data_IF_967059334775
#
_entry.id   IF_967059334775
#
_cell.length_a   1.000
_cell.length_b   1.000
_cell.length_c   1.000
_cell.angle_alpha   90.00
_cell.angle_beta   90.00
_cell.angle_gamma   90.00
#
_symmetry.space_group_name_H-M   'P 1'
#
loop_
_entity.id
_entity.type
_entity.pdbx_description
1 polymer ?
#
# COMPACT_ATOMS: atom_id res chain seq x y z
N UNK A 1 -24.38 25.31 -5.97
CA UNK A 1 -23.42 24.14 -5.25
C UNK A 1 -23.35 22.91 -5.80
N UNK A 2 -22.00 22.61 -7.10
CA UNK A 2 -21.85 21.41 -8.30
C UNK A 2 -21.48 20.19 -7.23
N UNK A 3 -21.59 20.19 -6.02
CA UNK A 3 -21.26 19.14 -5.52
C UNK A 3 -22.25 18.12 -5.05
N UNK A 4 -23.56 18.65 -4.82
CA UNK A 4 -24.65 17.94 -4.60
C UNK A 4 -25.56 17.30 -6.06
N UNK A 5 -25.56 18.22 -6.87
CA UNK A 5 -26.29 17.76 -8.02
C UNK A 5 -25.67 16.68 -8.91
N UNK A 6 -23.82 16.47 -8.76
CA UNK A 6 -23.30 15.78 -9.67
C UNK A 6 -23.02 14.57 -8.93
N UNK A 7 -23.28 13.88 -9.28
CA UNK A 7 -23.11 12.19 -8.74
C UNK A 7 -21.26 11.56 -8.89
N UNK A 8 -21.08 12.35 -10.21
CA UNK A 8 -19.50 11.63 -10.41
C UNK A 8 -18.56 12.91 -10.02
N UNK A 9 -18.68 13.91 -9.58
CA UNK A 9 -18.01 14.89 -8.37
C UNK A 9 -18.23 13.66 -7.28
N UNK A 10 -19.05 13.39 -6.73
CA UNK A 10 -19.24 12.90 -5.63
C UNK A 10 -18.22 11.51 -4.99
N UNK A 11 -18.60 10.71 -6.59
CA UNK A 11 -17.65 9.46 -6.60
C UNK A 11 -15.97 9.62 -6.67
N UNK A 12 -15.81 10.58 -7.22
CA UNK A 12 -14.41 11.15 -7.35
C UNK A 12 -13.61 11.76 -6.39
N UNK A 13 -14.87 12.27 -5.35
CA UNK A 13 -14.16 13.01 -4.20
C UNK A 13 -14.19 11.65 -2.82
N UNK A 14 -14.85 10.94 -3.19
CA UNK A 14 -14.99 9.57 -1.74
C UNK A 14 -14.34 8.76 -2.39
N UNK A 15 -13.98 8.37 -3.59
CA UNK A 15 -12.59 7.34 -3.99
C UNK A 15 -11.49 8.00 -3.42
N UNK A 16 -11.08 9.77 -4.01
CA UNK A 16 -9.99 10.06 -3.33
C UNK A 16 -9.63 10.26 -1.39
N UNK A 17 -10.68 10.58 -0.62
CA UNK A 17 -11.17 10.07 0.73
C UNK A 17 -10.52 8.75 1.12
N UNK A 18 -11.35 8.18 0.34
CA UNK A 18 -11.19 6.58 1.12
C UNK A 18 -9.75 6.25 0.76
N UNK A 19 -9.04 6.67 -0.06
CA UNK A 19 -7.53 6.00 -0.29
C UNK A 19 -7.10 7.18 0.56
N UNK A 20 -6.85 8.47 0.78
CA UNK A 20 -6.17 9.21 1.69
C UNK A 20 -6.70 8.50 3.59
N UNK A 21 -7.82 7.75 3.88
CA UNK A 21 -8.77 7.65 4.97
C UNK A 21 -7.62 6.17 5.33
N UNK A 22 -7.24 5.23 4.25
CA UNK A 22 -6.92 3.99 4.01
C UNK A 22 -5.49 4.38 4.27
N UNK A 23 -4.57 5.10 4.01
CA UNK A 23 -3.18 5.33 3.87
C UNK A 23 -3.40 5.56 4.88
N UNK A 24 -3.98 6.42 5.67
CA UNK A 24 -4.02 7.38 7.01
C UNK A 24 -4.07 6.20 7.94
N UNK A 25 -4.37 5.18 8.07
CA UNK A 25 -4.97 4.33 8.90
C UNK A 25 -3.97 2.89 8.69
N UNK A 26 -2.92 2.80 7.55
CA UNK A 26 -2.25 2.16 7.48
C UNK A 26 -0.71 2.71 8.23
N UNK A 27 -0.69 4.13 7.70
CA UNK A 27 0.49 4.77 8.60
C UNK A 27 0.44 4.72 10.27
N UNK A 28 -0.79 4.45 10.86
CA UNK A 28 -0.71 4.90 11.92
C UNK A 28 -0.92 3.40 12.50
N UNK A 29 -1.18 2.39 12.12
CA UNK A 29 -0.82 1.06 12.23
C UNK A 29 0.68 0.73 11.75
N UNK A 30 1.62 1.48 10.82
CA UNK A 30 2.95 0.94 11.10
C UNK A 30 3.87 1.60 12.11
N UNK A 31 3.05 3.04 12.67
CA UNK A 31 3.73 3.49 13.74
C UNK A 31 3.01 2.71 15.01
N UNK A 32 3.89 1.63 15.04
CA UNK A 32 3.40 1.22 16.69
C UNK A 32 3.69 0.68 18.10
N UNK A 33 4.80 1.75 18.02
CA UNK A 33 5.51 2.47 19.14
C UNK A 33 4.77 3.50 20.14
N UNK A 34 4.69 3.22 20.97
CA UNK A 34 3.81 4.40 22.02
C UNK A 34 2.31 4.87 21.53
N UNK A 35 1.40 3.71 21.25
CA UNK A 35 0.05 4.15 20.25
C UNK A 35 0.32 5.60 19.09
N UNK A 36 1.41 5.53 18.47
CA UNK A 36 1.87 6.84 17.48
C UNK A 36 1.44 8.10 18.48
N UNK A 37 2.04 8.15 19.54
CA UNK A 37 1.96 8.99 20.53
C UNK A 37 3.74 10.08 20.33
N UNK A 38 3.76 11.00 19.79
CA UNK A 38 5.33 11.44 19.69
C UNK A 38 5.45 12.06 21.02
N UNK A 39 5.82 11.50 21.95
CA UNK A 39 6.55 12.02 23.33
C UNK A 39 7.34 12.67 23.40
N UNK A 40 8.02 13.39 22.23
CA UNK A 40 8.90 14.73 21.99
C UNK A 40 7.96 15.77 21.91
N UNK A 41 8.76 16.50 22.44
CA UNK A 41 8.17 18.33 22.40
C UNK A 41 9.14 19.03 21.34
N UNK A 42 9.78 18.34 20.93
CA UNK A 42 10.89 19.21 19.55
C UNK A 42 10.17 19.41 18.69
N UNK A 43 9.96 20.16 18.14
CA UNK A 43 8.97 20.48 16.45
C UNK A 43 9.76 19.63 15.49
N UNK A 44 11.55 19.90 15.38
CA UNK A 44 11.82 19.53 14.17
C UNK A 44 12.26 17.74 14.56
N UNK A 45 11.93 17.00 15.94
CA UNK A 45 12.36 15.87 15.94
C UNK A 45 10.94 14.96 15.53
N UNK A 46 9.69 15.54 15.91
CA UNK A 46 8.44 15.57 15.70
C UNK A 46 8.11 15.22 13.99
N UNK A 47 8.64 16.38 13.35
CA UNK A 47 8.98 15.80 11.73
C UNK A 47 9.76 14.62 11.00
N UNK A 48 10.78 14.32 12.01
CA UNK A 48 12.01 13.52 11.52
C UNK A 48 10.85 12.25 11.89
N UNK A 49 10.26 11.83 12.98
CA UNK A 49 9.58 10.85 13.02
C UNK A 49 8.57 10.21 12.16
N UNK A 50 7.50 11.82 12.42
CA UNK A 50 6.55 11.68 10.95
C UNK A 50 7.09 11.15 9.41
N UNK A 51 8.42 11.68 8.85
CA UNK A 51 9.07 11.66 8.12
C UNK A 51 9.51 9.98 8.27
N UNK A 52 10.70 9.39 9.02
CA UNK A 52 10.96 7.91 8.86
C UNK A 52 9.49 6.71 8.91
N UNK A 53 8.32 7.22 9.60
CA UNK A 53 7.32 6.38 9.51
C UNK A 53 6.45 6.14 8.30
N UNK A 54 6.28 7.57 7.45
CA UNK A 54 6.29 7.52 6.08
C UNK A 54 7.03 6.62 5.68
N UNK A 55 8.43 7.12 5.30
CA UNK A 55 9.21 5.82 4.74
C UNK A 55 8.77 4.50 5.49
N UNK A 56 8.55 4.40 6.30
CA UNK A 56 8.70 2.72 6.44
C UNK A 56 7.11 2.07 6.00
N UNK A 57 6.21 3.05 6.18
CA UNK A 57 5.21 3.01 5.59
C UNK A 57 4.90 2.61 3.79
N UNK A 58 5.46 3.54 2.86
CA UNK A 58 6.01 3.50 1.65
C UNK A 58 6.72 2.20 1.50
N UNK A 59 7.63 1.70 2.41
CA UNK A 59 8.54 0.40 1.91
C UNK A 59 8.02 -0.40 2.30
N UNK A 60 6.80 -1.10 2.77
CA UNK A 60 5.97 -1.86 3.14
C UNK A 60 5.13 -2.06 2.28
N UNK A 61 4.50 -0.89 1.81
CA UNK A 61 3.30 -0.69 0.60
C UNK A 61 4.28 -0.87 -0.92
N UNK A 62 5.44 -0.74 -1.19
CA UNK A 62 6.36 -1.09 -1.75
C UNK A 62 6.38 -2.98 -2.14
N UNK A 63 6.52 -3.51 -0.77
CA UNK A 63 7.09 -5.03 -1.27
C UNK A 63 5.11 -5.11 -1.02
N UNK A 64 4.53 -4.88 -0.49
CA UNK A 64 3.08 -5.47 -0.87
C UNK A 64 2.65 -5.43 -2.06
N UNK A 65 2.71 -4.06 -2.70
CA UNK A 65 2.45 -3.93 -4.68
C UNK A 65 3.14 -5.21 -5.32
N UNK A 66 4.57 -5.05 -4.73
CA UNK A 66 5.36 -6.12 -5.65
C UNK A 66 5.26 -7.92 -5.54
N UNK A 67 4.99 -8.07 -3.96
CA UNK A 67 4.34 -9.62 -4.19
C UNK A 67 2.98 -9.32 -4.27
N UNK A 68 1.93 -8.78 -4.45
CA UNK A 68 0.75 -8.92 -4.89
C UNK A 68 0.78 -8.81 -6.18
N UNK A 69 1.64 -8.56 -7.05
CA UNK A 69 1.68 -7.77 -8.35
C UNK A 69 2.57 -9.63 -9.00
N UNK A 70 3.43 -10.03 -8.59
CA UNK A 70 3.83 -11.38 -8.25
C UNK A 70 3.01 -12.46 -8.82
N UNK A 71 2.20 -12.64 -7.67
CA UNK A 71 1.18 -13.82 -7.30
C UNK A 71 -0.07 -13.03 -8.58
N UNK A 72 -0.28 -11.97 -8.88
CA UNK A 72 -1.17 -11.96 -9.95
C UNK A 72 -1.09 -12.31 -11.49
N UNK A 73 0.24 -11.95 -11.36
CA UNK A 73 1.00 -12.88 -12.60
C UNK A 73 1.08 -13.94 -12.75
N UNK A 74 0.93 -14.99 -11.77
CA UNK A 74 1.52 -16.28 -11.84
C UNK A 74 0.25 -16.60 -11.70
N UNK A 75 -1.43 -16.25 -11.91
CA UNK A 75 -2.62 -16.85 -11.65
C UNK A 75 -3.25 -16.36 -13.14
N UNK A 76 -2.42 -15.15 -13.79
CA UNK A 76 -3.33 -15.04 -15.32
C UNK A 76 -2.48 -16.10 -15.86
N UNK A 77 -1.29 -16.78 -15.30
CA UNK A 77 0.03 -17.61 -16.11
C UNK A 77 -0.73 -18.69 -16.34
N UNK A 78 -1.56 -18.97 -15.00
CA UNK A 78 -2.38 -20.60 -14.70
C UNK A 78 -3.66 -20.22 -15.50
N UNK A 79 -4.14 -19.46 -16.10
CA UNK A 79 -5.73 -18.94 -16.79
C UNK A 79 -6.42 -18.23 -15.99
N UNK A 80 -6.16 -17.69 -15.31
CA UNK A 80 -7.28 -16.97 -13.94
C UNK A 80 -7.21 -15.38 -15.32
N UNK A 81 -8.87 -15.26 -15.01
CA UNK A 81 -9.11 -14.03 -15.70
C UNK A 81 -9.11 -12.96 -14.47
N UNK A 82 -8.03 -12.09 -15.00
CA UNK A 82 -7.92 -10.77 -14.17
C UNK A 82 -8.43 -9.37 -14.48
N UNK A 83 -9.54 -9.30 -14.00
CA UNK A 83 -10.07 -8.34 -14.58
C UNK A 83 -10.04 -6.55 -14.23
N UNK A 84 -9.54 -5.66 -14.88
CA UNK A 84 -9.87 -4.29 -14.23
C UNK A 84 -10.44 -4.25 -12.94
N UNK A 85 -11.88 -4.48 -12.73
CA UNK A 85 -12.51 -4.31 -11.59
C UNK A 85 -11.67 -4.91 -10.71
N UNK A 86 -11.44 -6.14 -10.61
CA UNK A 86 -10.93 -6.95 -9.59
C UNK A 86 -9.58 -6.19 -8.95
N UNK A 87 -8.63 -5.94 -9.88
CA UNK A 87 -7.70 -4.98 -9.67
C UNK A 87 -7.88 -3.85 -8.69
N UNK A 88 -8.87 -2.97 -9.35
CA UNK A 88 -9.57 -1.75 -8.70
C UNK A 88 -9.97 -2.20 -7.24
N UNK A 89 -10.58 -3.31 -6.88
CA UNK A 89 -11.10 -3.63 -5.50
C UNK A 89 -9.80 -3.69 -4.58
N UNK A 90 -8.77 -4.22 -5.26
CA UNK A 90 -7.27 -4.33 -4.59
C UNK A 90 -6.51 -3.02 -3.76
N UNK A 91 -6.35 -3.46 -2.38
CA UNK A 91 -5.69 -2.20 -1.68
C UNK A 91 -4.29 -2.75 -1.19
N UNK A 92 -3.36 -2.15 -1.06
CA UNK A 92 -1.55 -2.19 -1.05
C UNK A 92 -1.88 -2.50 0.66
N UNK A 93 -2.51 -1.44 1.04
CA UNK A 93 -2.61 -1.30 2.70
C UNK A 93 -3.04 -2.73 3.42
N UNK A 94 -2.72 -3.81 3.03
CA UNK A 94 -2.86 -5.13 4.08
C UNK A 94 -1.66 -5.72 4.70
N UNK A 95 -2.05 -5.50 6.24
CA UNK A 95 -1.41 -5.79 6.97
C UNK A 95 -1.57 -7.39 7.81
N UNK A 96 -2.23 -7.79 7.59
CA UNK A 96 -2.22 -9.32 8.17
C UNK A 96 -1.10 -10.19 7.86
N UNK A 97 -0.22 -10.31 6.78
CA UNK A 97 0.82 -10.68 6.40
C UNK A 97 2.10 -10.32 6.87
N UNK A 98 2.23 -9.21 7.96
CA UNK A 98 3.04 -8.51 8.70
C UNK A 98 3.26 -9.00 10.29
N UNK A 99 4.14 -9.27 10.44
CA UNK A 99 4.19 -9.37 12.09
C UNK A 99 5.10 -8.14 12.63
N UNK A 100 4.34 -7.38 12.86
CA UNK A 100 4.04 -6.42 13.87
C UNK A 100 5.58 -6.34 14.91
N UNK A 101 4.69 -7.30 15.88
CA UNK A 101 5.34 -7.26 17.43
C UNK A 101 6.51 -8.59 17.39
N UNK A 102 6.94 -9.39 16.59
CA UNK A 102 7.84 -10.92 16.63
C UNK A 102 8.81 -10.36 15.91
N UNK A 103 10.04 -11.42 16.01
CA UNK A 103 11.10 -11.61 15.72
C UNK A 103 11.62 -11.79 13.89
N UNK A 104 12.04 -10.89 13.60
CA UNK A 104 12.67 -11.20 12.18
C UNK A 104 14.14 -11.49 11.95
N UNK A 105 14.08 -12.67 11.74
CA UNK A 105 15.58 -13.55 11.74
C UNK A 105 15.71 -13.12 10.19
N UNK A 106 16.52 -12.74 9.62
CA UNK A 106 17.57 -12.18 8.57
C UNK A 106 18.08 -12.92 8.03
N UNK A 107 17.78 -13.88 7.06
CA UNK A 107 18.99 -14.89 6.21
C UNK A 107 19.96 -13.83 5.24
N UNK A 108 21.08 -13.19 5.81
CA UNK A 108 22.01 -12.46 4.71
C UNK A 108 21.68 -13.38 3.57
N UNK A 109 22.35 -14.47 3.09
CA UNK A 109 22.94 -15.57 2.36
C UNK A 109 20.97 -15.79 1.41
N UNK A 110 20.07 -15.11 1.37
CA UNK A 110 18.98 -15.51 0.73
C UNK A 110 19.23 -14.42 -0.55
N UNK A 111 19.15 -15.11 -1.68
CA UNK A 111 18.86 -14.44 -3.04
C UNK A 111 17.29 -13.73 -2.71
N UNK A 112 17.59 -12.17 -3.22
CA UNK A 112 16.48 -11.44 -3.69
C UNK A 112 16.39 -11.32 -4.41
N UNK A 113 15.04 -11.86 -5.26
CA UNK A 113 15.05 -11.77 -6.80
C UNK A 113 14.27 -9.71 -7.28
N UNK A 114 15.06 -9.43 -8.23
CA UNK A 114 15.18 -7.87 -8.62
C UNK A 114 13.67 -8.05 -8.56
N UNK A 115 13.10 -6.47 -8.55
CA UNK A 115 11.80 -6.27 -8.70
C UNK A 115 11.73 -5.84 -10.17
N UNK A 116 10.80 -6.46 -10.97
CA UNK A 116 9.97 -6.38 -12.26
C UNK A 116 9.13 -5.47 -12.20
N UNK A 117 9.71 -4.02 -12.65
CA UNK A 117 9.29 -2.94 -12.88
C UNK A 117 8.28 -3.10 -14.69
N UNK A 118 8.78 -3.90 -15.27
CA UNK A 118 7.99 -4.14 -16.62
C UNK A 118 6.77 -5.27 -16.80
N UNK A 119 6.96 -6.23 -15.65
CA UNK A 119 5.43 -6.58 -15.37
C UNK A 119 4.11 -5.68 -15.87
N UNK A 120 3.43 -6.45 -16.67
CA UNK A 120 1.90 -5.66 -16.92
C UNK A 120 1.19 -6.80 -16.27
N UNK A 121 -0.19 -6.54 -15.45
CA UNK A 121 -0.65 -7.72 -14.86
C UNK A 121 -2.17 -7.79 -16.31
N UNK A 122 -2.65 -6.38 -16.24
CA UNK A 122 -3.84 -6.55 -17.44
C UNK A 122 -3.03 -6.54 -18.97
N UNK A 123 -3.79 -7.36 -19.89
CA UNK A 123 -3.30 -6.97 -21.60
C UNK A 123 -3.21 -5.93 -21.88
N UNK A 124 -2.73 -5.77 -23.12
CA UNK A 124 -2.41 -4.25 -23.44
C UNK A 124 -4.42 -4.26 -24.21
N UNK A 125 -4.77 -3.52 -23.84
CA UNK A 125 -6.62 -3.00 -24.42
C UNK A 125 -5.57 -2.33 -26.02
N UNK A 126 -6.34 -3.74 -26.87
CA UNK A 126 -5.94 -3.18 -28.24
C UNK A 126 -7.42 -2.51 -28.71
N UNK A 127 -7.04 -0.92 -28.78
CA UNK A 127 -7.97 -0.23 -29.61
C UNK A 127 -7.95 -0.40 -30.87
#
# INVERSE_FOLDING_TARGET
MRYIDDVEVRKTIHAATNKSEEFNGFVKWAFFGGEGIIAENVQHEQRKIVRYNQLVANLVILHNVEQMTRVLAELRDEGSNISPEVLAGLSPYRTSHINRFGDYTLDLKRQVEPIDFSRRILAATTR
#
